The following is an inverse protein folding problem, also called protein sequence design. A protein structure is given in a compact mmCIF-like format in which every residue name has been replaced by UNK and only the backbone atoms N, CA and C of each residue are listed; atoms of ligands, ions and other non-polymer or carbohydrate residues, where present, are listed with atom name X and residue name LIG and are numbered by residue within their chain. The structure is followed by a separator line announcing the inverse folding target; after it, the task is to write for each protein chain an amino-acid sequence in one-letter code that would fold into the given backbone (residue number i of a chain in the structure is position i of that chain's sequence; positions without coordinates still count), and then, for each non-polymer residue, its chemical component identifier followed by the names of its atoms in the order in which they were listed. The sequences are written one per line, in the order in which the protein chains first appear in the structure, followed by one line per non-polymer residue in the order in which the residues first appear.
data_IF_289198728310
#
_entry.id   IF_289198728310
#
_cell.length_a   1.000
_cell.length_b   1.000
_cell.length_c   1.000
_cell.angle_alpha   90.00
_cell.angle_beta   90.00
_cell.angle_gamma   90.00
#
_symmetry.space_group_name_H-M   'P 1'
#
loop_
_entity.id
_entity.type
_entity.pdbx_description
1 polymer ?
#
# COMPACT_ATOMS: atom_id res chain seq x y z
N UNK A 1 16.94 -7.15 -12.98
CA UNK A 1 16.29 -6.27 -13.77
C UNK A 1 15.22 -5.86 -13.82
N UNK A 2 14.22 -5.99 -13.46
CA UNK A 2 12.67 -5.78 -13.29
C UNK A 2 12.80 -4.57 -12.38
N UNK A 3 13.78 -5.41 -10.90
CA UNK A 3 13.58 -4.33 -9.59
C UNK A 3 13.59 -2.71 -9.80
N UNK A 4 14.16 -2.10 -10.96
CA UNK A 4 14.86 -1.17 -10.90
C UNK A 4 13.91 0.10 -11.86
N UNK A 5 12.63 -0.89 -12.09
CA UNK A 5 11.37 -0.13 -13.18
C UNK A 5 10.86 -0.05 -12.38
N UNK A 6 10.44 -0.86 -11.25
CA UNK A 6 9.60 -0.75 -10.55
C UNK A 6 9.69 0.12 -9.14
N UNK A 7 11.51 0.34 -8.96
CA UNK A 7 11.25 1.26 -7.92
C UNK A 7 11.42 2.87 -8.52
N UNK A 8 11.34 2.61 -10.06
CA UNK A 8 11.25 4.12 -10.39
C UNK A 8 9.65 4.74 -10.74
N UNK A 9 9.09 3.49 -10.63
CA UNK A 9 7.22 3.64 -10.42
C UNK A 9 7.00 4.12 -9.37
N UNK A 10 7.26 3.44 -8.30
CA UNK A 10 7.38 3.70 -7.17
C UNK A 10 7.35 4.79 -6.49
N UNK A 11 8.23 5.41 -6.52
CA UNK A 11 9.03 6.78 -6.44
C UNK A 11 7.89 7.56 -7.37
N UNK A 12 7.44 7.86 -8.35
CA UNK A 12 7.34 8.65 -9.07
C UNK A 12 5.72 8.87 -8.31
N UNK A 13 5.16 7.66 -8.49
CA UNK A 13 3.54 7.56 -7.75
C UNK A 13 3.08 8.15 -6.50
N UNK A 14 4.63 7.41 -5.48
CA UNK A 14 4.10 8.64 -4.19
C UNK A 14 4.63 9.56 -4.42
N UNK A 15 5.55 10.51 -4.96
CA UNK A 15 5.67 11.72 -4.91
C UNK A 15 4.53 12.36 -5.58
N UNK A 16 4.09 12.27 -6.74
CA UNK A 16 2.72 12.57 -7.44
C UNK A 16 1.53 12.46 -6.35
N UNK A 17 0.95 11.31 -5.62
CA UNK A 17 0.31 11.32 -4.51
C UNK A 17 0.10 12.12 -3.33
N UNK A 18 1.62 12.23 -3.14
CA UNK A 18 1.80 13.40 -1.71
C UNK A 18 1.50 14.98 -2.62
N UNK A 19 2.43 15.28 -3.63
CA UNK A 19 2.03 16.33 -4.04
C UNK A 19 0.90 16.86 -4.68
N UNK A 20 0.10 16.11 -4.87
CA UNK A 20 -1.42 16.50 -5.74
C UNK A 20 -2.14 16.06 -4.69
N UNK A 21 -2.15 15.81 -3.29
CA UNK A 21 -2.82 14.88 -2.31
C UNK A 21 -4.01 14.56 -2.72
N UNK A 22 -3.38 13.30 -3.67
CA UNK A 22 -4.19 12.37 -4.18
C UNK A 22 -5.47 11.42 -2.62
N UNK A 23 -6.59 11.49 -2.98
CA UNK A 23 -6.96 10.22 -1.64
C UNK A 23 -7.52 8.58 -2.54
N UNK A 24 -6.43 8.08 -2.04
CA UNK A 24 -6.32 6.72 -2.50
C UNK A 24 -7.74 6.04 -2.27
N UNK A 25 -8.19 5.19 -3.12
CA UNK A 25 -9.62 4.01 -2.97
C UNK A 25 -9.05 3.39 -2.04
N UNK A 26 -9.59 2.22 -1.04
CA UNK A 26 -9.51 1.22 -0.49
C UNK A 26 -9.43 -0.25 -1.71
N UNK A 27 -8.64 -1.06 -1.45
CA UNK A 27 -8.19 -2.26 -2.15
C UNK A 27 -9.69 -3.03 -2.12
N UNK A 28 -10.45 -3.37 -2.84
CA UNK A 28 -11.61 -4.33 -2.33
C UNK A 28 -10.99 -5.56 -1.82
N UNK A 29 -11.60 -6.26 -1.15
CA UNK A 29 -10.96 -7.44 -0.56
C UNK A 29 -10.96 -9.06 -1.14
N UNK A 30 -11.72 -9.00 -2.25
CA UNK A 30 -12.34 -9.97 -3.59
C UNK A 30 -10.99 -9.39 -4.31
N UNK A 31 -10.34 -8.45 -4.29
CA UNK A 31 -9.18 -8.31 -5.26
C UNK A 31 -7.65 -8.99 -4.33
N UNK A 32 -7.77 -8.27 -3.25
CA UNK A 32 -7.10 -9.06 -1.90
C UNK A 32 -6.60 -10.02 -2.07
N UNK A 33 -7.81 -11.01 -2.16
CA UNK A 33 -7.72 -12.23 -1.75
C UNK A 33 -7.62 -13.44 -2.91
N UNK A 34 -6.66 -12.60 -4.41
CA UNK A 34 -5.81 -12.66 -5.02
C UNK A 34 -4.42 -13.46 -4.84
N UNK A 35 -4.13 -12.52 -4.09
CA UNK A 35 -2.88 -12.54 -3.70
C UNK A 35 -2.63 -13.00 -1.85
N UNK A 36 -2.87 -14.08 -1.38
CA UNK A 36 -3.04 -15.50 -0.17
C UNK A 36 -2.05 -14.85 0.53
N UNK A 37 -1.01 -14.47 0.17
CA UNK A 37 0.52 -14.13 0.84
C UNK A 37 0.61 -12.85 1.70
N UNK A 38 -0.10 -11.98 0.83
CA UNK A 38 -0.15 -10.53 1.11
C UNK A 38 -1.54 -10.78 2.57
N UNK A 39 -2.19 -11.50 2.30
CA UNK A 39 -3.59 -11.55 3.25
C UNK A 39 -2.86 -12.08 4.67
N UNK A 40 -1.89 -13.08 4.22
CA UNK A 40 -1.21 -13.70 5.43
C UNK A 40 -0.74 -12.77 6.31
N UNK A 41 -0.07 -11.98 5.16
CA UNK A 41 1.31 -10.99 5.91
C UNK A 41 0.26 -9.44 6.88
N UNK A 42 -1.16 -9.22 6.32
CA UNK A 42 -2.13 -8.67 6.87
C UNK A 42 -2.67 -8.84 8.04
N UNK A 43 -2.80 -10.55 7.79
CA UNK A 43 -3.51 -11.23 9.44
C UNK A 43 -2.41 -11.26 10.18
N UNK A 44 -1.27 -11.44 10.27
CA UNK A 44 -0.01 -11.48 11.36
C UNK A 44 0.09 -10.00 11.96
N UNK A 45 0.44 -9.40 10.87
CA UNK A 45 0.69 -8.30 11.46
C UNK A 45 -0.27 -7.46 12.32
N UNK A 46 -1.58 -7.27 11.99
CA UNK A 46 -3.31 -6.87 12.92
C UNK A 46 -2.85 -8.06 13.59
N UNK A 47 -2.62 -9.38 13.73
CA UNK A 47 -2.78 -10.43 15.28
C UNK A 47 -2.12 -9.60 16.35
N UNK A 48 -0.62 -9.13 16.07
CA UNK A 48 0.40 -8.50 16.41
C UNK A 48 -0.10 -7.00 17.06
N UNK A 49 -1.26 -6.36 16.55
CA UNK A 49 -2.26 -5.21 17.03
C UNK A 49 -1.13 -3.84 16.37
N UNK A 50 -1.06 -4.36 14.85
CA UNK A 50 -0.83 -3.51 14.35
C UNK A 50 -1.92 -3.37 12.89
N UNK A 51 -2.75 -2.33 13.38
CA UNK A 51 -3.91 -2.28 11.98
C UNK A 51 -3.03 -1.82 10.84
N UNK A 52 -3.49 -2.37 9.62
CA UNK A 52 -2.69 -2.36 8.31
C UNK A 52 -3.92 -1.97 7.39
N UNK A 53 -4.17 -0.90 6.78
CA UNK A 53 -4.85 -0.53 5.56
C UNK A 53 -3.96 -0.41 4.05
N UNK A 54 -4.74 -1.28 2.88
CA UNK A 54 -4.21 -1.25 2.01
C UNK A 54 -5.18 -0.43 0.21
N UNK A 55 -4.76 0.41 0.07
CA UNK A 55 -5.18 1.07 -0.96
C UNK A 55 -4.33 1.47 -2.08
N UNK A 56 -5.33 1.72 -3.35
CA UNK A 56 -5.18 1.65 -4.39
C UNK A 56 -4.25 2.54 -5.09
N UNK A 57 -2.96 2.75 -5.34
CA UNK A 57 -2.07 3.21 -5.93
C UNK A 57 -2.01 3.48 -7.50
N UNK A 58 -2.58 2.63 -7.90
CA UNK A 58 -2.53 2.80 -9.57
C UNK A 58 -3.18 3.62 -10.49
N UNK A 59 -3.09 5.11 -9.58
CA UNK A 59 -3.58 6.32 -10.60
C UNK A 59 -4.82 5.49 -11.77
N UNK A 60 -5.63 5.26 -11.44
CA UNK A 60 -6.58 4.85 -12.47
C UNK A 60 -6.11 3.23 -13.13
N UNK A 61 -5.38 2.48 -12.64
CA UNK A 61 -4.71 1.56 -13.49
C UNK A 61 -4.14 1.60 -14.37
N UNK A 62 -3.21 2.94 -14.59
CA UNK A 62 -1.59 3.37 -14.63
C UNK A 62 -0.79 3.02 -14.58
N UNK A 63 -0.21 2.56 -13.22
CA UNK A 63 0.74 1.79 -12.28
C UNK A 63 0.23 0.87 -11.33
N UNK A 64 1.38 -0.39 -11.63
CA UNK A 64 1.25 -1.35 -10.58
C UNK A 64 1.59 -1.28 -9.54
N UNK A 65 1.17 -0.03 -8.95
CA UNK A 65 1.39 0.20 -7.59
C UNK A 65 0.09 0.44 -6.35
N UNK A 66 0.52 -0.76 -5.18
CA UNK A 66 -0.54 -0.36 -4.03
C UNK A 66 0.89 0.93 -3.29
N UNK A 67 -0.65 0.85 -2.27
CA UNK A 67 -0.20 1.45 -1.05
C UNK A 67 -0.30 0.90 0.29
N UNK A 68 0.34 0.72 1.06
CA UNK A 68 0.06 -0.17 2.12
C UNK A 68 0.53 0.95 3.69
N UNK A 69 -0.74 1.14 4.73
CA UNK A 69 -0.35 2.00 5.48
C UNK A 69 -0.54 1.56 6.50
N UNK A 70 0.57 0.73 7.37
CA UNK A 70 0.65 0.23 9.06
C UNK A 70 0.41 1.51 10.07
N UNK A 71 -0.31 1.49 11.19
CA UNK A 71 -0.65 2.37 11.79
C UNK A 71 -0.30 1.89 13.45
N UNK A 72 0.35 2.23 13.97
CA UNK A 72 0.87 2.30 15.38
C UNK A 72 0.16 3.01 16.46
N UNK A 73 -1.14 2.38 16.98
CA UNK A 73 -1.84 2.87 17.92
C UNK A 73 -1.48 3.20 19.21
N UNK A 74 0.09 2.06 19.34
CA UNK A 74 0.80 2.94 20.98
C UNK A 74 1.27 3.65 20.82
N UNK A 75 1.81 4.78 19.32
CA UNK A 75 2.15 6.02 19.65
C UNK A 75 2.11 6.99 18.92
N UNK A 76 1.30 6.60 18.05
CA UNK A 76 -0.19 7.30 16.73
C UNK A 76 1.16 7.43 15.69
N UNK A 77 2.01 6.60 15.71
CA UNK A 77 3.52 6.36 13.99
C UNK A 77 2.36 6.07 12.80
N UNK A 78 2.28 6.77 12.20
CA UNK A 78 2.01 6.38 10.48
C UNK A 78 2.80 5.99 9.49
N UNK A 79 3.21 4.87 8.50
CA UNK A 79 4.36 4.75 7.83
C UNK A 79 3.17 4.00 6.53
N UNK A 80 3.57 4.26 5.83
CA UNK A 80 2.99 4.58 4.37
C UNK A 80 3.96 3.81 3.54
N UNK A 81 3.84 2.32 2.75
CA UNK A 81 4.85 2.22 2.14
C UNK A 81 4.25 1.83 0.79
N UNK A 82 5.02 2.01 -0.54
CA UNK A 82 4.43 1.79 -1.83
C UNK A 82 5.38 0.68 -2.48
N UNK A 83 4.46 0.13 -2.98
CA UNK A 83 4.90 -1.09 -3.47
C UNK A 83 4.32 -1.84 -4.80
#
# INVERSE_FOLDING_TARGET
RVQGLSEVFERYVKNRIIAESISLPEIPADVLARYPAVVEAIETLEAEGFPIFAYDGSLGGQYPVICVVLFNPANGTCFASFG
#
